data_IF_950598072759
#
_entry.id   IF_950598072759
#
_cell.length_a   1.000
_cell.length_b   1.000
_cell.length_c   1.000
_cell.angle_alpha   90.00
_cell.angle_beta   90.00
_cell.angle_gamma   90.00
#
_symmetry.space_group_name_H-M   'P 1'
#
loop_
_entity.id
_entity.type
_entity.pdbx_description
1 polymer ?
#
# COMPACT_ATOMS: atom_id res chain seq x y z
N UNK A 1 15.35 1.36 14.35
CA UNK A 1 14.66 1.16 13.23
C UNK A 1 15.46 -0.18 12.10
N UNK A 2 14.66 -1.44 12.01
CA UNK A 2 14.77 -2.52 11.30
C UNK A 2 15.07 -2.05 9.79
N UNK A 3 16.02 -2.27 9.25
CA UNK A 3 16.52 -2.27 8.19
C UNK A 3 15.37 -3.14 6.75
N UNK A 4 14.87 -2.98 5.57
CA UNK A 4 14.60 -3.70 5.05
C UNK A 4 15.41 -4.88 4.49
N UNK A 5 15.39 -5.74 4.06
CA UNK A 5 16.55 -6.63 3.77
C UNK A 5 16.56 -6.94 2.02
N UNK A 6 17.80 -6.96 1.89
CA UNK A 6 17.75 -6.89 0.36
C UNK A 6 17.11 -7.86 -0.79
N UNK A 7 16.90 -9.11 -0.04
CA UNK A 7 15.65 -10.17 -1.06
C UNK A 7 13.75 -9.38 -1.24
N UNK A 8 13.76 -9.18 -0.43
CA UNK A 8 12.43 -8.03 -0.54
C UNK A 8 12.74 -6.76 -1.01
N UNK A 9 13.49 -6.19 -1.06
CA UNK A 9 13.99 -4.51 -2.10
C UNK A 9 13.84 -5.24 -3.25
N UNK A 10 14.90 -6.62 -3.89
CA UNK A 10 14.73 -7.33 -5.37
C UNK A 10 13.42 -7.33 -5.66
N UNK A 11 12.58 -8.46 -4.52
CA UNK A 11 11.33 -8.55 -5.39
C UNK A 11 10.87 -7.67 -5.54
N UNK A 12 10.26 -6.47 -4.96
CA UNK A 12 9.41 -5.17 -5.04
C UNK A 12 9.93 -4.56 -6.53
N UNK A 13 11.27 -4.44 -6.59
CA UNK A 13 11.91 -3.75 -7.82
C UNK A 13 11.74 -4.21 -8.94
N UNK A 14 12.02 -5.94 -8.74
CA UNK A 14 11.71 -6.49 -10.38
C UNK A 14 9.70 -6.87 -10.25
N UNK A 15 9.54 -6.28 -9.30
CA UNK A 15 7.54 -6.30 -9.36
C UNK A 15 7.20 -4.84 -9.96
N UNK A 16 8.28 -3.80 -10.02
CA UNK A 16 8.08 -2.35 -10.14
C UNK A 16 7.27 -1.94 -11.45
N UNK A 17 7.35 -2.68 -12.56
CA UNK A 17 6.64 -2.58 -13.61
C UNK A 17 5.09 -2.67 -13.49
N UNK A 18 4.95 -4.08 -13.00
CA UNK A 18 3.53 -4.55 -12.90
C UNK A 18 3.08 -4.08 -12.03
N UNK A 19 3.56 -3.11 -10.77
CA UNK A 19 3.19 -2.90 -9.43
C UNK A 19 2.56 -1.27 -9.97
N UNK A 20 3.29 -0.48 -10.61
CA UNK A 20 3.08 0.72 -10.82
C UNK A 20 1.75 1.26 -11.88
N UNK A 21 2.07 -0.14 -13.15
CA UNK A 21 0.79 0.10 -13.84
C UNK A 21 -0.70 -0.21 -13.05
N UNK A 22 -0.40 -1.00 -12.12
CA UNK A 22 -2.08 -1.94 -11.02
C UNK A 22 -1.72 -0.36 -9.67
N UNK A 23 -1.09 0.16 -9.91
CA UNK A 23 -0.93 1.43 -8.30
C UNK A 23 -2.38 1.88 -8.27
N UNK A 24 -2.91 2.33 -9.43
CA UNK A 24 -4.27 3.27 -9.22
C UNK A 24 -5.79 1.68 -8.98
N UNK A 25 -5.59 0.86 -9.32
CA UNK A 25 -6.47 -0.58 -8.77
C UNK A 25 -6.10 -0.84 -7.69
N UNK A 26 -4.99 -0.82 -7.34
CA UNK A 26 -4.21 -1.38 -5.89
C UNK A 26 -4.39 -0.15 -5.11
N UNK A 27 -4.76 0.82 -5.14
CA UNK A 27 -4.68 2.05 -4.06
C UNK A 27 -6.70 2.16 -4.10
N UNK A 28 -7.47 1.43 -5.02
CA UNK A 28 -8.65 1.90 -4.79
C UNK A 28 -9.33 0.62 -4.28
N UNK A 29 -8.56 -0.75 -4.76
CA UNK A 29 -8.73 -1.76 -3.34
C UNK A 29 -8.61 -1.75 -2.00
N UNK A 30 -7.30 -0.92 -1.69
CA UNK A 30 -7.18 -0.69 -0.58
C UNK A 30 -8.13 0.39 0.32
N UNK A 31 -8.28 1.60 -0.43
CA UNK A 31 -9.39 2.15 -0.20
C UNK A 31 -10.70 1.95 0.04
N UNK A 32 -11.37 0.37 -1.03
CA UNK A 32 -12.53 0.55 -0.42
C UNK A 32 -12.31 -0.62 0.32
N UNK A 33 -11.67 -1.65 0.82
CA UNK A 33 -11.52 -2.80 1.70
C UNK A 33 -11.46 -1.63 2.95
N UNK A 34 -10.83 -0.45 3.35
CA UNK A 34 -10.84 0.57 4.52
C UNK A 34 -11.86 1.07 4.71
N UNK A 35 -12.31 1.27 3.73
CA UNK A 35 -14.44 1.78 3.67
C UNK A 35 -15.05 1.21 4.55
N UNK A 36 -14.69 -0.28 4.17
CA UNK A 36 -16.07 -1.69 4.16
C UNK A 36 -16.79 -1.65 3.33
N UNK A 37 -15.97 -0.68 2.29
CA UNK A 37 -16.91 -1.09 0.64
C UNK A 37 -16.16 -2.49 0.14
N UNK A 38 -16.90 -3.45 0.53
CA UNK A 38 -16.47 -5.10 0.11
C UNK A 38 -17.80 -4.61 -1.12
N UNK A 39 -17.02 -5.08 -2.30
CA UNK A 39 -17.86 -5.68 -4.32
C UNK A 39 -19.41 -5.13 -4.40
N UNK A 40 -20.05 -5.21 -2.95
CA UNK A 40 -21.48 -4.49 -3.17
C UNK A 40 -21.85 -3.44 -3.93
N UNK A 41 -20.87 -2.53 -3.42
CA UNK A 41 -20.56 -0.94 -4.10
C UNK A 41 -21.03 -0.58 -5.16
N UNK A 42 -20.46 -1.82 -6.48
CA UNK A 42 -21.37 -1.14 -7.66
C UNK A 42 -22.62 -1.47 -7.51
N UNK A 43 -23.34 -1.88 -7.08
CA UNK A 43 -24.68 -2.12 -6.96
C UNK A 43 -25.75 -0.73 -6.70
N UNK A 44 -25.08 0.68 -6.41
CA UNK A 44 -25.32 1.68 -5.90
C UNK A 44 -25.05 2.68 -6.90
N UNK A 45 -24.17 3.02 -7.45
CA UNK A 45 -23.50 3.84 -8.51
C UNK A 45 -23.53 5.14 -7.56
N UNK A 46 -22.96 5.10 -5.92
CA UNK A 46 -22.51 6.39 -5.82
C UNK A 46 -21.31 6.65 -6.03
N UNK A 47 -21.07 8.18 -6.66
CA UNK A 47 -20.06 8.46 -7.30
C UNK A 47 -19.47 8.87 -6.10
N UNK A 48 -17.90 9.06 -6.42
CA UNK A 48 -16.80 8.86 -5.05
C UNK A 48 -16.74 10.69 -5.12
N UNK A 49 -16.44 11.37 -4.45
CA UNK A 49 -16.01 12.66 -3.93
C UNK A 49 -14.69 12.67 -3.96
N UNK A 50 -14.59 14.30 -4.72
CA UNK A 50 -12.91 14.49 -4.78
C UNK A 50 -12.30 14.10 -3.89
N UNK A 51 -12.76 14.14 -2.48
CA UNK A 51 -11.82 14.33 -1.50
C UNK A 51 -11.22 12.23 -1.61
N UNK A 52 -12.52 11.64 -1.43
CA UNK A 52 -12.00 10.11 -2.02
C UNK A 52 -11.21 9.81 -3.09
N UNK A 53 -11.61 10.29 -4.22
CA UNK A 53 -10.12 10.43 -5.41
C UNK A 53 -8.80 10.36 -5.36
N UNK A 54 -9.01 11.71 -4.59
CA UNK A 54 -7.52 12.43 -3.57
C UNK A 54 -6.74 11.45 -2.92
N UNK A 55 -7.53 10.76 -2.17
CA UNK A 55 -6.79 9.71 -1.39
C UNK A 55 -6.54 8.71 -2.05
N UNK A 56 -7.34 7.81 -2.48
CA UNK A 56 -6.92 6.85 -3.97
C UNK A 56 -5.44 7.42 -4.68
N UNK A 57 -5.42 8.87 -5.41
CA UNK A 57 -4.10 9.17 -6.25
C UNK A 57 -2.84 9.12 -5.14
N UNK A 58 -3.62 9.66 -3.98
CA UNK A 58 -2.02 9.62 -2.69
C UNK A 58 -1.65 8.37 -2.54
N UNK A 59 -2.78 7.48 -2.52
CA UNK A 59 -2.17 6.01 -1.79
C UNK A 59 -1.28 5.66 -3.26
N UNK A 60 -2.20 5.27 -4.40
CA UNK A 60 -0.97 4.99 -5.69
C UNK A 60 0.01 5.52 -6.19
N UNK A 61 0.04 7.05 -5.63
CA UNK A 61 1.57 7.75 -5.79
C UNK A 61 2.36 7.17 -4.59
N UNK A 62 1.65 6.70 -3.50
CA UNK A 62 2.64 5.92 -2.57
C UNK A 62 3.25 4.69 -2.99
N UNK A 63 2.24 3.70 -3.71
CA UNK A 63 2.84 2.77 -4.03
C UNK A 63 3.78 2.42 -5.10
N UNK A 64 3.83 3.86 -6.30
CA UNK A 64 4.85 3.87 -7.08
C UNK A 64 5.90 4.65 -6.65
N UNK A 65 6.28 5.24 -5.41
CA UNK A 65 7.11 5.91 -4.72
C UNK A 65 8.06 4.58 -3.96
N UNK A 66 7.06 3.70 -3.32
CA UNK A 66 7.50 2.27 -2.94
C UNK A 66 8.15 1.39 -3.78
N UNK A 67 8.05 1.33 -4.72
CA UNK A 67 8.08 0.54 -5.89
C UNK A 67 9.82 1.18 -6.74
N UNK A 68 9.76 2.91 -6.95
CA UNK A 68 10.72 3.50 -7.62
C UNK A 68 12.11 3.66 -6.33
N UNK A 69 11.62 3.87 -4.91
CA UNK A 69 12.91 4.46 -4.15
C UNK A 69 13.25 3.24 -3.33
N UNK A 70 12.43 2.38 -2.94
CA UNK A 70 12.91 0.87 -1.60
C UNK A 70 14.27 0.57 -1.88
N UNK A 71 15.11 0.92 -2.38
CA UNK A 71 16.33 0.36 -3.01
C UNK A 71 17.37 1.89 -2.38
N UNK A 72 17.14 2.74 -2.06
CA UNK A 72 17.89 3.73 -1.32
C UNK A 72 18.04 3.91 -0.26
N UNK A 73 18.68 3.92 0.29
CA UNK A 73 19.72 3.95 1.74
C UNK A 73 18.68 5.00 2.59
N UNK A 74 17.84 5.89 1.74
CA UNK A 74 17.15 6.99 2.95
C UNK A 74 15.45 6.59 2.35
N UNK A 75 14.97 5.89 1.75
CA UNK A 75 13.79 5.75 1.32
C UNK A 75 12.77 5.29 2.50
N UNK A 76 13.72 4.31 3.46
CA UNK A 76 12.31 4.40 3.99
C UNK A 76 12.31 5.26 5.48
N UNK A 77 12.73 6.27 5.71
CA UNK A 77 12.65 7.15 6.33
C UNK A 77 11.10 8.40 5.29
N UNK A 78 11.55 8.29 4.39
CA UNK A 78 10.83 9.35 3.24
C UNK A 78 9.70 8.66 2.95
N UNK A 79 9.76 7.30 3.14
CA UNK A 79 8.44 6.95 2.69
C UNK A 79 7.42 6.45 3.83
N UNK A 80 8.44 6.37 5.24
CA UNK A 80 7.54 6.87 6.63
C UNK A 80 7.03 7.95 6.63
N UNK A 81 7.32 8.96 6.00
CA UNK A 81 6.88 10.97 6.88
C UNK A 81 6.03 10.64 5.31
N UNK A 82 6.12 10.18 4.12
CA UNK A 82 4.74 10.11 3.10
C UNK A 82 3.69 9.55 3.46
N UNK A 83 4.14 8.16 4.44
CA UNK A 83 2.67 7.43 5.07
C UNK A 83 2.48 8.13 6.31
N UNK A 84 2.72 8.89 7.03
CA UNK A 84 2.63 9.36 8.24
C UNK A 84 1.48 11.05 7.92
N UNK A 85 1.55 11.16 6.72
CA UNK A 85 1.27 12.57 6.15
C UNK A 85 -0.19 11.79 5.75
N UNK A 86 -0.47 10.87 5.32
CA UNK A 86 -1.74 10.28 5.62
C UNK A 86 -2.95 10.73 7.21
N UNK A 87 -2.06 10.72 7.48
CA UNK A 87 -2.79 10.97 9.13
C UNK A 87 -3.47 9.91 9.84
N UNK A 88 -3.41 8.79 9.41
CA UNK A 88 -3.97 7.90 9.84
C UNK A 88 -4.13 7.21 11.46
N UNK A 89 -4.95 6.48 12.27
CA UNK A 89 -4.80 6.34 13.61
C UNK A 89 -4.06 4.90 13.55
N UNK A 90 -3.21 4.47 15.05
CA UNK A 90 -3.11 2.83 14.48
C UNK A 90 -3.53 1.91 14.33
N UNK A 91 -5.13 1.73 14.58
CA UNK A 91 -5.84 0.68 13.70
C UNK A 91 -6.03 1.07 12.19
N UNK A 92 -6.08 1.97 11.51
CA UNK A 92 -5.51 2.45 10.27
C UNK A 92 -4.33 1.43 9.67
N UNK A 93 -3.23 1.66 10.27
CA UNK A 93 -1.67 0.96 9.54
C UNK A 93 -2.39 -0.50 9.55
N UNK A 94 -2.74 -0.99 10.86
CA UNK A 94 -3.34 -2.05 10.81
C UNK A 94 -3.93 -2.78 9.27
N UNK A 95 -5.48 -2.04 9.25
CA UNK A 95 -6.65 -2.41 8.40
C UNK A 95 -5.77 -2.27 7.17
N UNK A 96 -4.87 -1.38 6.59
CA UNK A 96 -3.84 -1.27 5.25
C UNK A 96 -2.84 -2.50 5.53
N UNK A 97 -2.96 -2.88 6.31
CA UNK A 97 -1.73 -3.45 6.60
C UNK A 97 -2.19 -5.31 5.78
N UNK A 98 -4.10 -5.64 6.17
CA UNK A 98 -4.46 -6.79 6.33
C UNK A 98 -5.17 -6.41 5.16
N UNK A 99 -5.13 -5.94 3.98
CA UNK A 99 -5.85 -5.60 2.95
C UNK A 99 -4.97 -5.55 1.79
N UNK A 100 -3.64 -5.69 2.25
CA UNK A 100 -2.72 -5.30 0.83
C UNK A 100 -2.92 -6.89 0.03
N UNK A 101 -2.27 -7.62 1.14
CA UNK A 101 -2.67 -9.24 0.52
C UNK A 101 -3.67 -9.63 -0.45
N UNK A 102 -4.95 -9.05 -0.15
CA UNK A 102 -6.35 -9.71 -1.08
C UNK A 102 -6.48 -8.89 -2.33
N UNK A 103 -6.17 -7.48 -1.33
CA UNK A 103 -5.78 -6.13 -2.80
C UNK A 103 -5.14 -6.69 -4.33
N UNK A 104 -3.73 -7.48 -3.68
CA UNK A 104 -2.91 -7.81 -4.45
C UNK A 104 -3.19 -8.93 -5.25
N UNK A 105 -4.03 -9.75 -4.54
CA UNK A 105 -4.87 -11.48 -5.43
C UNK A 105 -5.47 -10.98 -6.47
N UNK A 106 -6.63 -9.88 -5.96
CA UNK A 106 -7.76 -9.45 -6.41
C UNK A 106 -7.28 -8.84 -8.04
N UNK A 107 -6.13 -7.75 -7.87
CA UNK A 107 -5.89 -6.79 -8.43
C UNK A 107 -5.20 -7.58 -9.85
N UNK A 108 -3.71 -8.53 -9.27
CA UNK A 108 -2.94 -8.98 -10.48
C UNK A 108 -2.93 -10.07 -10.35
N UNK A 109 -3.58 -11.19 -9.45
CA UNK A 109 -4.12 -12.69 -10.50
C UNK A 109 -3.25 -12.94 -10.09
N UNK A 110 -3.01 -14.19 -11.19
CA UNK A 110 -1.58 -15.11 -11.14
C UNK A 110 -0.41 -14.16 -10.71
N UNK A 111 -0.41 -13.18 -11.16
CA UNK A 111 1.07 -12.21 -10.44
C UNK A 111 0.96 -12.15 -9.41
N UNK A 112 0.16 -12.02 -8.50
CA UNK A 112 0.16 -11.43 -7.13
C UNK A 112 0.84 -12.82 -6.00
N UNK A 113 1.24 -13.46 -6.54
CA UNK A 113 1.81 -14.64 -5.56
C UNK A 113 2.20 -14.33 -4.36
N UNK A 114 2.22 -15.88 -3.26
CA UNK A 114 2.33 -15.03 -2.01
C UNK A 114 3.67 -14.57 -1.65
N UNK A 115 4.92 -15.14 -2.31
CA UNK A 115 5.95 -14.39 -2.24
C UNK A 115 5.86 -12.85 -2.50
N UNK A 116 5.43 -12.19 -3.40
CA UNK A 116 4.98 -11.05 -3.64
C UNK A 116 4.45 -10.21 -2.54
N UNK A 117 3.37 -10.90 -2.42
CA UNK A 117 2.58 -10.65 -0.89
C UNK A 117 3.25 -10.24 -0.05
N UNK A 118 3.77 -11.10 0.13
CA UNK A 118 4.63 -11.45 1.89
C UNK A 118 5.91 -10.52 1.73
N UNK A 119 6.33 -10.13 0.73
CA UNK A 119 7.44 -9.28 0.69
C UNK A 119 6.90 -7.40 0.74
N UNK A 120 6.12 -7.38 -0.01
CA UNK A 120 4.92 -6.14 -0.07
C UNK A 120 4.79 -5.87 1.69
N UNK A 121 4.30 -6.83 2.40
CA UNK A 121 3.47 -6.59 3.79
C UNK A 121 4.73 -6.32 4.77
N UNK A 122 6.07 -7.22 4.33
CA UNK A 122 7.30 -6.63 5.35
C UNK A 122 7.46 -5.51 5.11
N UNK A 123 7.76 -4.82 3.38
CA UNK A 123 8.22 -3.34 3.59
C UNK A 123 7.36 -2.39 4.08
N UNK A 124 5.82 -2.83 3.67
CA UNK A 124 4.69 -1.39 4.22
C UNK A 124 5.30 -2.09 5.88
N UNK A 125 5.25 -3.19 6.49
CA UNK A 125 5.27 -3.13 7.91
C UNK A 125 7.04 -1.78 8.52
N UNK A 126 7.81 -2.38 7.73
CA UNK A 126 9.33 -1.61 7.81
C UNK A 126 8.83 -0.09 7.74
N UNK A 127 7.91 0.22 6.47
CA UNK A 127 8.01 1.84 6.39
C UNK A 127 7.21 2.58 7.99
N UNK A 128 5.60 1.44 8.16
CA UNK A 128 4.84 1.60 8.83
C UNK A 128 4.90 1.55 10.70
N UNK A 129 6.23 1.07 10.89
CA UNK A 129 6.31 0.64 12.52
C UNK A 129 6.98 1.86 13.81
N UNK A 130 7.40 2.79 12.59
CA UNK A 130 7.48 3.82 13.66
C UNK A 130 6.56 4.61 14.30
N UNK A 131 5.47 4.74 13.27
CA UNK A 131 4.31 5.86 12.88
C UNK A 131 3.19 5.28 13.85
N UNK A 132 3.32 3.93 13.93
CA UNK A 132 2.26 2.69 14.93
C UNK A 132 2.92 2.69 16.47
N UNK A 133 4.33 2.70 16.44
CA UNK A 133 4.38 3.32 18.23
C UNK A 133 4.11 4.59 18.14
N UNK A 134 4.65 5.45 17.12
CA UNK A 134 4.03 6.68 17.61
C UNK A 134 3.20 7.78 17.90
N UNK A 135 1.63 6.89 17.04
CA UNK A 135 0.14 6.79 17.29
C UNK A 135 -0.31 6.65 18.42
N UNK A 136 -1.27 7.19 19.37
CA UNK A 136 -1.90 7.10 20.22
C UNK A 136 -2.84 6.56 20.20
#
# INVERSE_FOLDING_TARGET
MQRINDATIAIIVNSSALISEAAEQIALGVYDRLKGRSDQADEIGEERTPLENQCIENVAEFVRAMTKDIGNPDAQARLSEQLGAFGMQRSGYAAAGDSLKPVFKDVLGEQGTDRLCAAWGDAYWRVASPLVQSAR
#
